data_IF_211916767171
#
_entry.id   IF_211916767171
#
_cell.length_a   1.000
_cell.length_b   1.000
_cell.length_c   1.000
_cell.angle_alpha   90.00
_cell.angle_beta   90.00
_cell.angle_gamma   90.00
#
_symmetry.space_group_name_H-M   'P 1'
#
loop_
_entity.id
_entity.type
_entity.pdbx_description
1 polymer ?
#
# COMPACT_ATOMS: atom_id res chain seq x y z
N UNK A 1 -27.29 -24.88 -28.03
CA UNK A 1 -27.03 -25.93 -27.93
C UNK A 1 -26.12 -26.46 -28.96
N UNK A 2 -24.56 -26.70 -28.13
CA UNK A 2 -23.64 -27.15 -29.26
C UNK A 2 -22.23 -26.24 -28.38
N UNK A 3 -21.16 -26.77 -27.71
CA UNK A 3 -19.95 -28.04 -27.76
C UNK A 3 -18.85 -26.57 -28.25
N UNK A 4 -17.41 -26.50 -27.00
CA UNK A 4 -17.00 -27.78 -26.83
C UNK A 4 -15.39 -27.25 -25.84
N UNK A 5 -15.01 -28.09 -25.52
CA UNK A 5 -13.51 -27.48 -24.97
C UNK A 5 -13.09 -27.29 -23.75
N UNK A 6 -12.98 -27.88 -22.55
CA UNK A 6 -11.72 -28.39 -22.01
C UNK A 6 -11.10 -27.27 -21.51
N UNK A 7 -11.21 -27.35 -19.88
CA UNK A 7 -9.83 -27.19 -18.60
C UNK A 7 -9.63 -28.27 -18.11
N UNK A 8 -8.00 -28.41 -18.20
CA UNK A 8 -7.85 -29.91 -17.57
C UNK A 8 -7.01 -29.29 -16.44
N UNK A 9 -7.58 -30.41 -15.42
CA UNK A 9 -6.75 -29.88 -14.03
C UNK A 9 -5.56 -29.94 -14.38
N UNK A 10 -4.53 -28.42 -14.22
CA UNK A 10 -3.24 -28.01 -14.38
C UNK A 10 -3.08 -28.88 -13.01
N UNK A 11 -1.77 -29.86 -13.04
CA UNK A 11 -1.15 -30.19 -11.73
C UNK A 11 -0.55 -29.70 -10.84
N UNK A 12 -0.70 -29.71 -9.39
CA UNK A 12 -0.73 -29.01 -7.80
C UNK A 12 0.61 -28.75 -7.89
N UNK A 13 2.00 -28.21 -9.03
CA UNK A 13 3.23 -28.34 -8.86
C UNK A 13 3.43 -27.19 -9.66
N UNK A 14 4.57 -26.13 -8.52
CA UNK A 14 4.89 -24.51 -9.24
C UNK A 14 4.06 -23.27 -8.93
N UNK A 15 3.04 -23.13 -7.92
CA UNK A 15 2.89 -21.93 -7.06
C UNK A 15 4.05 -21.73 -6.35
N UNK A 16 5.09 -21.75 -6.46
CA UNK A 16 6.34 -21.68 -5.48
C UNK A 16 5.78 -20.39 -4.41
N UNK A 17 5.89 -20.48 -3.46
CA UNK A 17 6.51 -20.25 -2.30
C UNK A 17 6.61 -18.56 -1.96
N UNK A 18 6.13 -17.43 -2.23
CA UNK A 18 6.64 -16.15 -2.25
C UNK A 18 6.29 -16.48 -0.56
N UNK A 19 7.53 -16.57 0.04
CA UNK A 19 7.97 -16.50 1.03
C UNK A 19 8.54 -14.49 0.98
N UNK A 20 6.52 -14.00 1.31
CA UNK A 20 7.01 -12.59 1.15
C UNK A 20 8.00 -12.53 2.79
N UNK A 21 9.43 -12.02 2.74
CA UNK A 21 9.54 -11.46 3.82
C UNK A 21 8.95 -10.75 4.86
N UNK A 22 9.09 -10.61 5.85
CA UNK A 22 8.02 -9.91 6.78
C UNK A 22 7.74 -8.72 6.25
N UNK A 23 6.17 -8.56 5.51
CA UNK A 23 6.00 -7.08 4.86
C UNK A 23 4.75 -6.98 6.21
N UNK A 24 5.45 -6.42 7.46
CA UNK A 24 4.17 -6.51 8.74
C UNK A 24 4.73 -4.70 9.41
N UNK A 25 5.97 -4.70 9.06
CA UNK A 25 6.45 -3.41 9.63
C UNK A 25 6.52 -2.30 9.16
N UNK A 26 7.16 -2.10 7.75
CA UNK A 26 7.03 -0.86 6.26
C UNK A 26 5.52 -0.40 6.36
N UNK A 27 4.37 -1.94 5.54
CA UNK A 27 2.88 -1.25 6.05
C UNK A 27 1.97 -0.36 6.73
N UNK A 28 2.30 -0.98 8.15
CA UNK A 28 1.81 -0.30 9.15
C UNK A 28 2.40 1.16 9.00
N UNK A 29 3.89 0.65 9.10
CA UNK A 29 4.52 2.30 9.70
C UNK A 29 3.91 3.37 7.94
N UNK A 30 3.90 2.82 7.20
CA UNK A 30 3.62 3.93 5.89
C UNK A 30 1.98 3.77 6.40
N UNK A 31 1.08 3.11 6.95
CA UNK A 31 -0.71 3.47 6.86
C UNK A 31 -0.49 4.44 8.18
N UNK A 32 0.29 4.02 8.75
CA UNK A 32 0.25 5.65 9.74
C UNK A 32 0.37 6.82 9.63
N UNK A 33 1.86 6.62 8.70
CA UNK A 33 2.24 8.12 7.90
C UNK A 33 1.09 8.61 6.93
N UNK A 34 0.35 7.99 6.71
CA UNK A 34 -0.72 8.15 5.58
C UNK A 34 -1.97 8.76 6.30
N UNK A 35 -2.34 8.09 7.78
CA UNK A 35 -3.53 8.46 8.49
C UNK A 35 -3.27 9.95 8.80
N UNK A 36 -1.72 9.74 9.27
CA UNK A 36 -1.42 11.97 9.91
C UNK A 36 -1.48 12.14 8.70
N UNK A 37 -1.15 12.35 7.30
CA UNK A 37 -1.42 12.77 6.56
C UNK A 37 -2.64 13.24 6.11
N UNK A 38 -2.91 12.77 6.03
CA UNK A 38 -4.95 12.51 5.47
C UNK A 38 -5.55 13.71 6.44
N UNK A 39 -5.35 13.78 8.07
CA UNK A 39 -5.75 14.55 8.95
C UNK A 39 -5.16 15.51 8.85
N UNK A 40 -3.78 15.84 8.54
CA UNK A 40 -3.27 17.18 8.16
C UNK A 40 -3.61 17.91 7.01
N UNK A 41 -3.98 17.43 6.03
CA UNK A 41 -4.80 17.39 4.69
C UNK A 41 -6.31 18.31 4.82
N UNK A 42 -6.90 17.55 5.58
CA UNK A 42 -8.21 17.92 6.10
C UNK A 42 -8.60 19.23 7.08
N UNK A 43 -7.12 19.03 8.29
CA UNK A 43 -6.96 20.18 8.86
C UNK A 43 -6.35 21.51 8.42
N UNK A 44 -6.29 21.53 7.05
CA UNK A 44 -5.53 22.16 6.22
C UNK A 44 -6.48 23.35 5.90
N UNK A 45 -7.21 22.92 5.30
CA UNK A 45 -8.79 23.08 4.93
C UNK A 45 -8.75 23.61 3.67
N UNK A 46 -7.53 23.04 3.03
CA UNK A 46 -7.07 23.92 1.61
C UNK A 46 -6.43 25.50 1.17
N UNK A 47 -5.52 25.05 2.61
CA UNK A 47 -4.26 25.84 2.71
C UNK A 47 -2.90 25.76 1.88
N UNK A 48 -2.21 26.17 0.89
CA UNK A 48 -1.50 26.07 0.35
C UNK A 48 -0.36 25.75 1.06
N UNK A 49 0.23 26.39 2.25
CA UNK A 49 1.04 26.41 3.10
C UNK A 49 1.37 25.40 4.11
N UNK A 50 -0.21 25.16 4.71
CA UNK A 50 -0.61 23.92 5.36
C UNK A 50 -0.05 22.66 4.79
N UNK A 51 -0.95 22.58 2.97
CA UNK A 51 -0.42 21.96 2.74
C UNK A 51 0.43 20.75 2.20
N UNK A 52 1.68 21.96 2.16
CA UNK A 52 2.85 21.40 1.64
C UNK A 52 3.42 21.44 3.15
N UNK A 53 2.91 21.73 4.25
CA UNK A 53 3.77 20.83 5.34
C UNK A 53 3.32 19.88 5.45
N UNK A 54 2.58 19.49 5.22
CA UNK A 54 1.97 18.01 5.66
C UNK A 54 2.33 17.26 4.63
N UNK A 55 2.74 17.53 3.35
CA UNK A 55 3.10 17.09 2.50
C UNK A 55 4.68 16.53 2.62
N UNK A 56 5.52 17.66 3.24
CA UNK A 56 6.98 17.83 3.73
C UNK A 56 7.36 16.71 4.97
N UNK A 57 5.88 16.74 5.75
CA UNK A 57 5.99 15.96 6.72
C UNK A 57 5.58 14.49 6.76
N UNK A 58 4.73 14.11 5.48
CA UNK A 58 4.62 12.94 5.27
C UNK A 58 5.57 12.07 4.69
N UNK A 59 6.65 12.59 3.58
CA UNK A 59 7.40 12.64 3.37
C UNK A 59 8.59 12.27 4.21
N UNK A 60 8.53 12.69 4.85
CA UNK A 60 10.04 12.81 6.36
C UNK A 60 9.63 11.12 7.19
N UNK A 61 8.19 11.25 7.60
CA UNK A 61 7.22 10.40 8.01
C UNK A 61 8.07 8.58 7.25
N UNK A 62 7.84 8.76 5.87
CA UNK A 62 8.18 7.43 5.29
C UNK A 62 9.35 7.37 4.84
N UNK A 63 10.60 7.95 4.97
CA UNK A 63 11.70 8.03 5.24
C UNK A 63 12.31 6.91 6.39
N UNK A 64 11.37 7.31 7.30
CA UNK A 64 11.45 6.03 8.45
C UNK A 64 11.08 4.89 8.77
N UNK A 65 9.98 4.83 7.50
CA UNK A 65 9.25 3.21 7.54
C UNK A 65 10.82 2.71 6.69
N UNK A 66 11.07 1.54 7.15
CA UNK A 66 12.57 0.19 6.40
C UNK A 66 12.06 -0.97 6.10
#
# INVERSE_FOLDING_TARGET
MSQERGFHPLPALLVGLVMALPAWSDERCVEQCDVQSDRCMQDAEGDEDKQKTCDDAYSDCLKTCK
#
